data_IF_369808134994
#
_entry.id   IF_369808134994
#
_cell.length_a   1.000
_cell.length_b   1.000
_cell.length_c   1.000
_cell.angle_alpha   90.00
_cell.angle_beta   90.00
_cell.angle_gamma   90.00
#
_symmetry.space_group_name_H-M   'P 1'
#
loop_
_entity.id
_entity.type
_entity.pdbx_description
1 polymer ?
#
# COMPACT_ATOMS: atom_id res chain seq x y z
N UNK A 1 36.55 1.51 -38.69
CA UNK A 1 37.66 1.55 -37.56
C UNK A 1 38.71 2.49 -37.38
N UNK A 2 38.36 3.14 -36.30
CA UNK A 2 39.79 4.34 -36.39
C UNK A 2 41.38 3.37 -35.60
N UNK A 3 41.75 3.87 -36.60
CA UNK A 3 43.41 3.33 -36.39
C UNK A 3 44.15 3.94 -35.18
N UNK A 4 44.65 3.19 -34.56
CA UNK A 4 45.21 3.63 -33.29
C UNK A 4 46.46 4.01 -33.46
N UNK A 5 47.24 5.05 -33.71
CA UNK A 5 48.68 5.57 -34.89
C UNK A 5 50.21 5.70 -33.65
N UNK A 6 49.30 5.89 -31.95
CA UNK A 6 50.07 6.54 -30.92
C UNK A 6 49.57 6.07 -29.67
N UNK A 7 49.88 5.97 -28.49
CA UNK A 7 49.55 5.31 -27.15
C UNK A 7 48.79 6.75 -26.40
N UNK A 8 47.23 6.14 -26.24
CA UNK A 8 46.39 7.84 -25.68
C UNK A 8 45.12 6.93 -25.18
N UNK A 9 45.06 7.37 -23.74
CA UNK A 9 43.55 6.94 -23.67
C UNK A 9 42.22 7.69 -24.22
N UNK A 10 41.45 6.55 -25.21
CA UNK A 10 40.36 6.77 -25.71
C UNK A 10 39.03 6.33 -24.73
N UNK A 11 38.44 7.83 -24.69
CA UNK A 11 36.99 7.36 -23.66
C UNK A 11 36.11 7.08 -25.01
N UNK A 12 35.27 5.73 -25.25
CA UNK A 12 34.35 6.25 -26.03
C UNK A 12 33.08 6.00 -24.79
N UNK A 13 31.98 7.12 -25.03
CA UNK A 13 30.84 6.95 -24.46
C UNK A 13 29.84 6.17 -24.98
N UNK A 14 30.09 4.96 -24.30
CA UNK A 14 28.65 4.37 -24.75
C UNK A 14 27.87 4.43 -24.08
N UNK A 15 26.56 4.47 -24.33
CA UNK A 15 25.18 4.92 -24.13
C UNK A 15 24.77 3.25 -23.59
N UNK A 16 24.67 3.82 -22.19
CA UNK A 16 24.54 2.97 -21.74
C UNK A 16 22.88 3.15 -21.56
N UNK A 17 22.29 2.29 -22.20
CA UNK A 17 20.28 2.15 -21.63
C UNK A 17 19.65 2.05 -20.52
N UNK A 18 20.61 1.51 -19.93
CA UNK A 18 20.08 1.02 -18.73
C UNK A 18 19.42 2.25 -17.79
N UNK A 19 18.67 2.94 -17.69
CA UNK A 19 17.97 3.92 -16.58
C UNK A 19 17.90 3.36 -15.05
N UNK A 20 17.97 4.56 -14.57
CA UNK A 20 18.10 4.04 -12.45
C UNK A 20 16.22 3.40 -13.18
N UNK A 21 15.89 2.80 -12.21
CA UNK A 21 14.23 2.75 -12.19
C UNK A 21 13.79 3.94 -11.24
N UNK A 22 12.72 4.51 -11.78
CA UNK A 22 12.09 5.60 -10.93
C UNK A 22 10.94 4.59 -10.14
N UNK A 23 11.21 5.13 -9.04
CA UNK A 23 10.06 4.80 -8.11
C UNK A 23 8.86 4.38 -8.66
N UNK A 24 7.96 3.88 -8.37
CA UNK A 24 6.13 4.10 -8.27
C UNK A 24 5.79 5.01 -7.40
N UNK A 25 4.81 6.02 -7.85
CA UNK A 25 4.25 6.78 -6.63
C UNK A 25 3.60 5.77 -5.80
N UNK A 26 3.33 6.43 -4.67
CA UNK A 26 2.55 6.23 -3.42
C UNK A 26 1.83 6.81 -2.90
N UNK A 27 0.33 6.52 -2.39
CA UNK A 27 -0.99 7.26 -1.82
C UNK A 27 -1.24 7.75 -2.84
N UNK A 28 -1.55 7.24 -3.99
CA UNK A 28 -2.75 6.81 -5.26
C UNK A 28 -4.23 6.61 -4.44
N UNK A 29 -4.70 6.79 -4.72
CA UNK A 29 -6.05 6.32 -3.86
C UNK A 29 -7.18 6.05 -4.56
N UNK A 30 -8.09 5.44 -5.19
CA UNK A 30 -9.05 5.14 -6.38
C UNK A 30 -10.60 5.06 -5.50
N UNK A 31 -11.54 5.64 -4.80
CA UNK A 31 -12.56 5.64 -4.61
C UNK A 31 -14.03 5.19 -5.65
N UNK A 32 -14.93 4.19 -4.93
CA UNK A 32 -15.65 3.84 -5.61
C UNK A 32 -16.66 4.07 -4.56
N UNK A 33 -17.67 4.86 -6.16
CA UNK A 33 -19.16 5.15 -5.22
C UNK A 33 -20.25 5.34 -6.00
N UNK A 34 -21.52 5.71 -5.54
CA UNK A 34 -22.80 6.25 -6.48
C UNK A 34 -22.68 7.29 -6.61
N UNK A 35 -22.81 7.77 -7.95
CA UNK A 35 -22.81 9.10 -7.94
C UNK A 35 -24.35 9.47 -8.69
N UNK A 36 -25.19 10.66 -8.92
CA UNK A 36 -25.88 10.90 -9.38
C UNK A 36 -25.92 11.35 -10.82
N UNK A 37 -24.83 12.09 -11.35
CA UNK A 37 -24.16 12.98 -12.02
C UNK A 37 -22.64 12.53 -12.13
N UNK A 38 -22.44 12.98 -13.53
CA UNK A 38 -20.66 13.26 -13.24
C UNK A 38 -19.82 12.52 -13.83
N UNK A 39 -18.67 12.87 -14.09
CA UNK A 39 -17.95 11.94 -15.36
C UNK A 39 -18.15 10.27 -14.75
N UNK A 40 -18.12 9.10 -15.09
CA UNK A 40 -18.01 7.92 -14.63
C UNK A 40 -16.80 7.25 -13.96
N UNK A 41 -15.19 7.76 -14.32
CA UNK A 41 -14.01 8.11 -13.58
C UNK A 41 -13.71 9.45 -13.75
N UNK A 42 -13.04 9.90 -12.89
CA UNK A 42 -13.05 11.27 -12.79
C UNK A 42 -11.49 11.51 -13.32
N UNK A 43 -10.86 12.99 -13.52
CA UNK A 43 -9.48 12.95 -13.82
C UNK A 43 -8.97 12.94 -12.38
N UNK A 44 -7.97 13.35 -12.34
CA UNK A 44 -6.73 13.22 -11.41
C UNK A 44 -7.38 13.95 -10.36
N UNK A 45 -7.40 14.08 -9.00
CA UNK A 45 -7.35 15.17 -7.90
C UNK A 45 -6.62 15.19 -7.23
N UNK A 46 -6.61 16.40 -6.81
CA UNK A 46 -5.16 16.64 -6.28
C UNK A 46 -5.77 17.39 -4.98
N UNK A 47 -6.56 18.57 -5.10
CA UNK A 47 -7.55 18.70 -3.62
C UNK A 47 -8.63 18.86 -3.95
N UNK A 48 -9.54 18.97 -2.54
CA UNK A 48 -10.93 19.14 -2.32
C UNK A 48 -11.95 19.72 -3.62
N UNK A 49 -10.98 20.54 -4.02
CA UNK A 49 -11.56 21.65 -5.43
C UNK A 49 -11.94 21.34 -6.38
N UNK A 50 -10.95 19.99 -6.44
CA UNK A 50 -11.14 19.30 -7.98
C UNK A 50 -12.34 18.59 -7.62
N UNK A 51 -12.98 17.77 -6.90
CA UNK A 51 -13.85 17.30 -6.53
C UNK A 51 -14.93 18.05 -7.04
N UNK A 52 -15.28 19.27 -6.41
CA UNK A 52 -16.57 19.89 -6.49
C UNK A 52 -16.53 20.40 -8.22
N UNK A 53 -15.57 20.20 -8.86
CA UNK A 53 -15.53 21.02 -10.27
C UNK A 53 -15.97 19.49 -11.19
N UNK A 54 -16.08 18.30 -10.53
CA UNK A 54 -16.30 17.45 -11.24
C UNK A 54 -17.43 16.61 -11.20
N UNK A 55 -17.75 16.50 -10.09
CA UNK A 55 -19.09 16.12 -9.18
C UNK A 55 -20.33 17.37 -8.34
N UNK A 56 -19.44 18.89 -8.37
CA UNK A 56 -20.63 19.53 -7.67
C UNK A 56 -20.76 19.92 -6.50
N UNK A 57 -20.74 20.76 -5.88
CA UNK A 57 -20.84 20.70 -4.20
C UNK A 57 -21.86 19.97 -3.46
N UNK A 58 -22.30 18.90 -3.83
CA UNK A 58 -23.44 18.44 -3.11
C UNK A 58 -23.17 17.48 -2.22
N UNK A 59 -24.11 17.43 -0.99
CA UNK A 59 -23.33 16.81 -0.18
C UNK A 59 -23.58 15.24 -0.21
N UNK A 60 -22.56 14.26 0.05
CA UNK A 60 -22.65 12.89 -0.24
C UNK A 60 -21.66 12.04 0.37
N UNK A 61 -21.84 10.93 0.69
CA UNK A 61 -20.29 9.99 1.42
C UNK A 61 -19.40 10.02 0.25
N UNK A 62 -19.42 10.61 -1.01
CA UNK A 62 -18.28 10.76 -1.60
C UNK A 62 -17.29 12.06 -1.46
N UNK A 63 -18.26 12.93 -1.61
CA UNK A 63 -17.82 14.54 -0.91
C UNK A 63 -17.25 13.62 -0.06
N UNK A 64 -17.92 13.79 1.39
CA UNK A 64 -16.71 13.34 2.71
C UNK A 64 -16.07 12.51 2.67
N UNK A 65 -16.02 11.28 2.13
CA UNK A 65 -15.22 10.94 1.67
C UNK A 65 -13.31 11.67 0.87
N UNK A 66 -13.94 12.07 0.13
CA UNK A 66 -12.79 12.74 -0.53
C UNK A 66 -12.51 13.90 0.41
N UNK A 67 -13.07 14.65 1.06
CA UNK A 67 -12.37 15.66 1.82
C UNK A 67 -11.32 14.92 3.15
N UNK A 68 -12.57 13.98 3.67
CA UNK A 68 -11.60 13.15 4.88
C UNK A 68 -10.18 12.46 4.33
N UNK A 69 -10.33 12.18 2.86
CA UNK A 69 -8.80 11.66 2.13
C UNK A 69 -7.39 12.84 2.23
N UNK A 70 -7.88 13.85 1.69
CA UNK A 70 -7.25 15.25 1.91
C UNK A 70 -6.83 15.66 3.18
N UNK A 71 -8.07 15.68 4.00
CA UNK A 71 -7.38 16.16 5.68
C UNK A 71 -6.51 15.31 6.06
N UNK A 72 -6.62 13.92 5.76
CA UNK A 72 -5.43 13.31 6.29
C UNK A 72 -4.17 13.06 5.45
N UNK A 73 -3.79 14.09 4.38
CA UNK A 73 -2.91 13.85 4.18
C UNK A 73 -2.59 13.01 2.43
N UNK A 74 -4.19 12.62 2.01
CA UNK A 74 -3.90 12.12 0.69
C UNK A 74 -3.61 13.31 -0.26
N UNK A 75 -3.04 12.68 -1.45
CA UNK A 75 -2.41 13.97 -2.16
C UNK A 75 -2.58 13.70 -3.73
N UNK A 76 -3.01 12.34 -4.18
CA UNK A 76 -3.83 12.13 -5.53
C UNK A 76 -5.31 10.86 -5.14
N UNK A 77 -6.32 11.74 -5.34
CA UNK A 77 -7.50 10.90 -5.87
C UNK A 77 -8.16 10.40 -7.56
N UNK A 78 -8.42 9.18 -7.30
CA UNK A 78 -9.45 9.25 -8.23
C UNK A 78 -10.22 8.41 -8.06
N UNK A 79 -11.77 8.97 -8.56
CA UNK A 79 -13.28 8.84 -8.13
C UNK A 79 -13.76 7.98 -9.41
N UNK A 80 -14.14 6.96 -9.30
CA UNK A 80 -15.08 5.32 -10.26
C UNK A 80 -16.69 5.86 -9.86
N UNK A 81 -17.82 6.34 -10.81
CA UNK A 81 -19.10 5.89 -10.44
C UNK A 81 -19.52 4.46 -10.42
N UNK A 82 -20.05 4.04 -9.62
CA UNK A 82 -20.73 2.14 -9.39
C UNK A 82 -22.08 2.58 -10.02
N UNK A 83 -22.03 1.66 -11.31
CA UNK A 83 -23.60 1.91 -11.91
C UNK A 83 -24.97 1.86 -10.52
N UNK A 84 -24.04 0.36 -9.97
CA UNK A 84 -25.37 0.35 -8.50
C UNK A 84 -24.59 0.38 -7.10
N UNK A 85 -24.89 -0.04 -5.95
CA UNK A 85 -24.23 -0.18 -5.09
C UNK A 85 -23.73 -1.73 -4.58
N UNK A 86 -24.28 -2.27 -5.46
CA UNK A 86 -23.24 -3.81 -5.08
C UNK A 86 -22.44 -4.02 -5.92
N UNK A 87 -21.83 -5.44 -5.30
CA UNK A 87 -20.69 -6.07 -5.45
C UNK A 87 -20.78 -6.09 -7.18
N UNK A 88 -21.30 -6.33 -8.03
CA UNK A 88 -21.46 -6.23 -9.89
C UNK A 88 -20.70 -4.49 -10.62
N UNK A 89 -21.96 -3.75 -9.19
CA UNK A 89 -21.24 -2.10 -9.81
C UNK A 89 -20.07 -1.94 -9.23
N UNK A 90 -19.83 -2.42 -8.24
CA UNK A 90 -18.35 -2.09 -7.34
C UNK A 90 -17.19 -2.63 -8.06
N UNK A 91 -17.38 -3.70 -8.54
CA UNK A 91 -16.44 -4.81 -9.45
C UNK A 91 -15.97 -3.79 -10.93
N UNK A 92 -17.05 -3.57 -11.69
CA UNK A 92 -16.56 -2.63 -12.83
C UNK A 92 -16.68 -1.56 -12.85
N UNK A 93 -16.72 -0.34 -11.39
CA UNK A 93 -16.07 0.77 -11.27
C UNK A 93 -14.76 0.79 -11.02
N UNK A 94 -14.01 -0.60 -10.55
CA UNK A 94 -12.70 -0.76 -9.85
C UNK A 94 -11.97 -0.77 -11.20
N UNK A 95 -12.41 -1.50 -12.03
CA UNK A 95 -11.59 -1.98 -13.76
C UNK A 95 -11.53 -0.90 -14.21
N UNK A 96 -12.41 0.33 -13.94
CA UNK A 96 -12.17 1.61 -14.63
C UNK A 96 -11.44 2.17 -14.29
N UNK A 97 -10.89 2.40 -13.05
CA UNK A 97 -9.99 3.03 -12.36
C UNK A 97 -8.82 2.69 -12.85
N UNK A 98 -7.68 3.91 -13.08
CA UNK A 98 -6.72 4.29 -13.77
C UNK A 98 -5.19 3.43 -12.20
N UNK A 99 -4.59 3.12 -13.05
CA UNK A 99 -3.06 2.84 -11.85
C UNK A 99 -2.73 3.54 -10.29
N UNK A 100 -3.86 3.12 -9.22
CA UNK A 100 -4.14 3.49 -8.31
C UNK A 100 -3.54 2.39 -7.01
N UNK A 101 -2.77 2.64 -6.23
CA UNK A 101 -2.31 1.26 -5.21
C UNK A 101 -2.94 1.36 -3.89
N UNK A 102 -4.13 1.99 -3.49
CA UNK A 102 -5.01 1.95 -2.75
C UNK A 102 -6.35 1.93 -3.29
N UNK A 103 -7.53 1.24 -3.11
CA UNK A 103 -8.85 1.25 -3.39
C UNK A 103 -9.60 1.21 -2.64
N UNK A 104 -10.86 1.92 -1.79
CA UNK A 104 -11.88 1.83 -1.62
C UNK A 104 -13.32 1.92 -2.12
N UNK A 105 -14.41 1.51 -1.15
CA UNK A 105 -15.96 1.49 -1.64
C UNK A 105 -16.17 2.69 -0.71
N UNK A 106 -16.56 3.83 -0.32
CA UNK A 106 -16.83 4.71 0.57
C UNK A 106 -18.18 4.28 1.38
N UNK A 107 -19.09 4.31 2.37
CA UNK A 107 -20.03 4.09 2.17
C UNK A 107 -20.71 2.70 1.93
N UNK A 108 -19.82 2.16 0.49
CA UNK A 108 -20.53 0.75 0.28
C UNK A 108 -20.52 -0.67 0.93
N UNK A 109 -21.25 -0.32 2.16
CA UNK A 109 -20.43 -1.78 3.04
C UNK A 109 -21.07 -3.03 3.17
N UNK A 110 -20.68 -4.48 3.12
CA UNK A 110 -21.38 -5.35 3.19
C UNK A 110 -20.25 -6.63 2.55
N UNK A 111 -20.81 -7.68 2.80
CA UNK A 111 -19.75 -8.64 2.25
C UNK A 111 -19.01 -8.88 0.94
N UNK A 112 -20.43 -8.73 -0.08
CA UNK A 112 -20.35 -8.86 -1.32
C UNK A 112 -19.10 -7.67 -1.51
N UNK A 113 -19.45 -6.34 -1.37
CA UNK A 113 -18.71 -5.56 -1.62
C UNK A 113 -17.10 -5.57 -1.07
N UNK A 114 -16.92 -5.96 0.08
CA UNK A 114 -15.26 -6.66 0.23
C UNK A 114 -15.17 -7.77 -0.28
N UNK A 115 -16.04 -8.49 -0.80
CA UNK A 115 -15.49 -9.08 -1.50
C UNK A 115 -15.02 -8.98 -2.96
N UNK A 116 -16.04 -8.16 -3.72
CA UNK A 116 -15.29 -7.40 -4.79
C UNK A 116 -13.94 -6.78 -4.51
N UNK A 117 -13.82 -5.84 -3.32
CA UNK A 117 -12.87 -4.93 -3.61
C UNK A 117 -11.30 -6.08 -3.59
N UNK A 118 -11.49 -7.36 -2.48
CA UNK A 118 -11.18 -8.16 -2.01
C UNK A 118 -10.40 -8.74 -3.35
N UNK A 119 -11.20 -9.47 -4.67
CA UNK A 119 -10.89 -9.86 -5.63
C UNK A 119 -10.47 -9.29 -6.64
N UNK A 120 -10.46 -7.99 -7.29
CA UNK A 120 -9.83 -6.70 -7.31
C UNK A 120 -8.70 -6.53 -6.94
N UNK A 121 -8.20 -6.15 -5.73
CA UNK A 121 -7.05 -6.14 -5.45
C UNK A 121 -5.65 -7.13 -5.11
N UNK A 122 -6.38 -8.62 -5.12
CA UNK A 122 -5.86 -9.65 -5.02
C UNK A 122 -5.27 -10.15 -6.47
N UNK A 123 -5.78 -9.19 -7.36
CA UNK A 123 -5.61 -9.90 -9.12
C UNK A 123 -4.18 -9.66 -9.37
N UNK A 124 -2.99 -10.34 -9.63
CA UNK A 124 -1.80 -10.61 -9.77
C UNK A 124 -1.61 -9.19 -10.18
N UNK A 125 -2.17 -8.57 -11.30
CA UNK A 125 -1.84 -7.68 -12.32
C UNK A 125 -1.82 -6.39 -12.39
N UNK A 126 -2.96 -6.04 -10.21
CA UNK A 126 -3.36 -4.87 -10.20
C UNK A 126 -2.47 -4.49 -9.32
N UNK A 127 -1.27 -4.85 -8.63
CA UNK A 127 -0.82 -4.62 -7.36
C UNK A 127 -1.31 -3.44 -6.40
N UNK A 128 -2.52 -3.82 -6.25
CA UNK A 128 -3.39 -2.82 -5.45
C UNK A 128 -3.98 -3.20 -3.94
N UNK A 129 -4.12 -2.43 -3.05
CA UNK A 129 -4.29 -2.49 -1.92
C UNK A 129 -6.02 -2.32 -1.29
N UNK A 130 -6.86 -2.89 -0.98
CA UNK A 130 -8.42 -3.00 -0.75
C UNK A 130 -8.67 -2.20 0.88
N UNK A 131 -9.21 -0.99 1.30
CA UNK A 131 -9.49 -0.74 2.50
C UNK A 131 -11.11 -0.97 2.48
N UNK A 132 -11.36 -1.76 3.44
CA UNK A 132 -12.77 -2.26 3.78
C UNK A 132 -13.38 -1.66 4.96
N UNK A 133 -14.63 -1.18 4.44
CA UNK A 133 -15.30 -0.60 5.22
C UNK A 133 -16.25 -1.68 6.18
N UNK A 134 -16.71 -1.96 7.63
CA UNK A 134 -18.13 -2.51 7.81
C UNK A 134 -19.14 -1.61 7.86
N UNK A 135 -20.23 -2.68 7.74
CA UNK A 135 -21.54 -1.48 8.04
C UNK A 135 -21.40 -1.02 9.48
N UNK A 136 -22.07 0.33 9.51
CA UNK A 136 -22.29 1.36 10.60
C UNK A 136 -22.62 0.43 11.55
N UNK A 137 -23.11 0.84 13.00
CA UNK A 137 -23.37 0.43 13.73
C UNK A 137 -23.11 -0.94 14.52
N UNK A 138 -21.99 -1.71 14.11
CA UNK A 138 -21.25 -2.91 14.25
C UNK A 138 -20.89 -2.97 15.78
N UNK A 139 -21.51 -3.64 16.47
CA UNK A 139 -21.13 -4.13 18.01
C UNK A 139 -19.88 -5.04 17.97
N UNK A 140 -18.98 -5.61 19.12
CA UNK A 140 -17.83 -6.59 18.69
C UNK A 140 -18.20 -7.93 18.15
N UNK A 141 -19.37 -8.56 18.40
CA UNK A 141 -20.04 -10.01 18.09
C UNK A 141 -20.01 -9.60 16.32
N UNK A 142 -20.40 -8.08 16.36
CA UNK A 142 -21.25 -7.88 14.60
C UNK A 142 -19.77 -8.13 13.98
N UNK A 143 -18.79 -6.91 14.34
CA UNK A 143 -17.46 -6.77 13.84
C UNK A 143 -16.91 -8.02 13.33
N UNK A 144 -16.69 -8.99 13.80
CA UNK A 144 -16.24 -9.94 14.36
C UNK A 144 -17.27 -10.95 13.25
N UNK A 145 -18.03 -11.15 13.18
CA UNK A 145 -19.08 -12.22 12.65
C UNK A 145 -18.43 -11.23 10.93
N UNK A 146 -18.80 -10.19 10.64
CA UNK A 146 -18.67 -9.53 9.41
C UNK A 146 -16.80 -10.05 8.32
N UNK A 147 -15.94 -9.71 9.93
CA UNK A 147 -14.57 -10.31 9.74
C UNK A 147 -14.88 -11.34 9.06
N UNK A 148 -15.33 -12.67 9.97
CA UNK A 148 -15.80 -13.71 9.45
C UNK A 148 -15.75 -14.37 7.90
N UNK A 149 -14.74 -15.18 7.31
CA UNK A 149 -14.90 -15.55 6.02
C UNK A 149 -13.52 -14.76 5.20
N UNK A 150 -13.41 -13.25 5.51
CA UNK A 150 -12.57 -12.94 4.92
C UNK A 150 -11.03 -12.93 4.91
N UNK A 151 -10.08 -13.16 4.13
CA UNK A 151 -9.04 -13.88 3.56
C UNK A 151 -8.02 -13.25 2.93
N UNK A 152 -7.20 -12.74 2.72
CA UNK A 152 -6.39 -11.73 1.95
C UNK A 152 -5.06 -10.99 2.24
N UNK A 153 -4.20 -11.40 1.49
CA UNK A 153 -2.98 -10.61 2.03
C UNK A 153 -2.92 -8.84 1.24
N UNK A 154 -4.45 -8.45 0.47
CA UNK A 154 -3.86 -7.22 -0.55
C UNK A 154 -5.17 -6.48 -0.07
N UNK A 155 -5.88 -6.45 1.64
CA UNK A 155 -6.19 -5.91 2.16
C UNK A 155 -6.82 -5.57 3.42
N UNK A 156 -7.00 -4.77 4.16
CA UNK A 156 -7.20 -4.15 5.45
C UNK A 156 -8.44 -3.98 5.75
N UNK A 157 -8.89 -4.67 7.27
CA UNK A 157 -10.62 -4.16 7.36
C UNK A 157 -10.45 -3.20 8.94
N UNK A 158 -10.62 -1.65 8.70
CA UNK A 158 -10.56 -0.76 9.93
C UNK A 158 -12.57 -0.31 10.85
N UNK A 159 -12.23 -0.70 12.01
CA UNK A 159 -13.12 -0.38 12.89
C UNK A 159 -13.06 0.47 14.35
N UNK A 160 -14.17 1.42 15.01
CA UNK A 160 -15.02 1.65 13.85
C UNK A 160 -15.31 2.58 13.20
N UNK A 161 -16.34 3.08 12.98
CA UNK A 161 -16.41 4.62 11.86
C UNK A 161 -16.12 5.62 13.26
N UNK A 162 -16.01 7.10 11.61
CA UNK A 162 -15.73 7.86 12.16
C UNK A 162 -16.48 9.09 12.42
N UNK A 163 -16.34 9.76 13.95
CA UNK A 163 -17.59 11.08 14.23
C UNK A 163 -17.01 12.31 13.21
N UNK A 164 -17.24 12.84 13.39
CA UNK A 164 -16.50 13.96 12.58
C UNK A 164 -17.57 15.49 12.61
N UNK A 165 -17.37 16.43 12.49
CA UNK A 165 -18.25 17.85 13.21
C UNK A 165 -19.42 17.60 12.00
N UNK A 166 -19.47 17.13 10.77
CA UNK A 166 -20.49 16.56 9.37
C UNK A 166 -21.21 15.79 9.75
N UNK A 167 -21.02 14.55 10.96
CA UNK A 167 -21.37 13.13 11.15
C UNK A 167 -20.88 12.28 11.31
N UNK A 168 -21.19 11.13 10.84
CA UNK A 168 -20.62 9.73 11.23
C UNK A 168 -20.29 9.06 9.73
N UNK A 169 -18.55 9.17 9.41
CA UNK A 169 -18.51 8.79 7.85
C UNK A 169 -17.46 7.33 7.80
N UNK A 170 -17.16 6.98 7.12
CA UNK A 170 -16.58 5.48 6.70
C UNK A 170 -15.10 5.83 7.07
N UNK A 171 -14.36 4.82 7.81
CA UNK A 171 -13.10 4.76 7.98
C UNK A 171 -11.95 4.72 6.84
N UNK A 172 -12.27 3.87 5.42
CA UNK A 172 -11.51 4.07 4.49
C UNK A 172 -10.82 5.24 4.33
N UNK A 173 -11.48 6.56 3.79
CA UNK A 173 -11.19 7.46 3.33
C UNK A 173 -9.95 8.48 4.28
N UNK A 174 -10.30 8.17 5.17
CA UNK A 174 -9.11 9.12 6.42
C UNK A 174 -7.78 8.45 6.11
N UNK A 175 -8.03 6.80 6.42
CA UNK A 175 -7.00 5.85 6.21
C UNK A 175 -6.22 5.82 5.18
N UNK A 176 -6.85 6.07 3.56
CA UNK A 176 -6.07 6.37 2.33
C UNK A 176 -5.18 7.56 3.02
N UNK A 177 -5.67 8.32 3.39
CA UNK A 177 -4.90 9.59 3.82
C UNK A 177 -3.81 9.54 4.39
N UNK A 178 -4.26 8.93 5.24
CA UNK A 178 -3.00 8.33 6.56
C UNK A 178 -2.03 7.69 5.93
N UNK A 179 -2.64 6.97 4.85
CA UNK A 179 -1.28 6.21 4.02
C UNK A 179 -0.46 7.05 3.39
N UNK A 180 -1.07 7.77 2.76
CA UNK A 180 -0.77 8.80 1.82
C UNK A 180 0.55 9.45 2.34
N UNK A 181 0.03 10.27 3.96
CA UNK A 181 1.31 10.65 4.59
C UNK A 181 1.93 9.99 5.37
N UNK A 182 1.73 9.05 5.13
CA UNK A 182 2.66 8.20 6.09
C UNK A 182 4.03 7.56 5.24
N UNK A 183 3.30 7.28 4.14
CA UNK A 183 4.19 7.04 2.78
C UNK A 183 5.16 8.15 2.22
N UNK A 184 4.51 8.89 2.47
CA UNK A 184 5.74 10.64 2.48
C UNK A 184 7.01 10.81 3.07
N UNK A 185 6.12 10.69 4.44
CA UNK A 185 7.33 11.06 5.62
C UNK A 185 8.12 10.06 6.07
N UNK A 186 7.85 9.03 5.94
CA UNK A 186 8.46 8.16 6.35
C UNK A 186 8.73 6.24 5.55
N UNK A 187 7.88 6.59 4.40
CA UNK A 187 8.20 5.62 3.52
C UNK A 187 7.36 4.35 3.39
N UNK A 188 6.40 3.39 2.11
CA UNK A 188 6.08 2.75 2.37
C UNK A 188 5.81 1.49 3.41
N UNK A 189 7.13 1.05 3.81
CA UNK A 189 7.59 -0.01 4.78
C UNK A 189 7.00 0.51 6.10
N UNK A 190 6.78 1.92 6.34
CA UNK A 190 6.21 2.15 7.55
C UNK A 190 4.74 1.47 7.80
N UNK A 191 4.39 0.98 9.14
CA UNK A 191 3.18 0.63 9.40
C UNK A 191 2.18 1.79 9.28
N UNK A 192 0.66 2.14 8.79
CA UNK A 192 0.19 3.21 9.16
C UNK A 192 -0.49 3.14 10.54
N UNK A 193 0.38 3.07 11.75
CA UNK A 193 -0.88 2.59 12.53
C UNK A 193 0.26 3.48 13.44
N UNK A 194 -0.26 4.08 14.90
CA UNK A 194 -0.27 5.13 15.50
C UNK A 194 -0.25 6.22 15.18
N UNK A 195 -1.25 6.74 14.18
CA UNK A 195 -1.26 8.08 13.42
C UNK A 195 -2.51 8.72 14.02
N UNK A 196 -2.18 10.18 13.95
CA UNK A 196 -3.64 10.28 14.31
C UNK A 196 -4.39 10.87 13.03
N UNK A 197 -5.77 10.61 13.30
CA UNK A 197 -6.86 10.62 12.40
C UNK A 197 -7.69 11.82 12.53
N UNK A 198 -7.21 13.03 11.56
CA UNK A 198 -7.09 14.37 11.44
C UNK A 198 -9.05 14.50 10.89
N UNK A 199 -9.77 15.68 11.75
CA UNK A 199 -11.27 15.34 11.74
C UNK A 199 -11.73 14.83 12.37
N UNK A 200 -10.93 14.22 13.27
CA UNK A 200 -12.29 12.81 14.50
C UNK A 200 -12.40 14.07 15.15
N UNK A 201 -14.16 13.98 15.47
CA UNK A 201 -14.27 14.20 17.12
C UNK A 201 -14.18 12.86 18.19
N UNK A 202 -14.48 11.79 17.62
CA UNK A 202 -14.53 10.25 18.50
C UNK A 202 -14.92 9.44 17.09
N UNK A 203 -15.29 8.12 17.72
CA UNK A 203 -15.74 6.73 17.05
C UNK A 203 -16.39 6.43 17.78
N UNK A 204 -18.05 6.14 16.53
CA UNK A 204 -19.43 5.68 16.80
C UNK A 204 -19.21 4.68 17.82
N UNK A 205 -18.03 3.75 18.25
CA UNK A 205 -17.80 3.20 19.33
C UNK A 205 -16.48 3.16 20.10
N UNK A 206 -16.86 3.60 21.32
CA UNK A 206 -15.41 3.60 22.25
C UNK A 206 -14.28 1.67 22.24
N UNK A 207 -13.34 1.41 21.84
CA UNK A 207 -12.70 0.43 21.55
C UNK A 207 -11.87 0.96 23.16
N UNK A 208 -11.91 -0.44 23.72
CA UNK A 208 -11.48 -0.70 25.29
C UNK A 208 -9.81 -1.58 24.91
N UNK A 209 -9.07 -1.91 25.54
CA UNK A 209 -7.80 -2.20 25.48
C UNK A 209 -8.78 -4.23 25.44
N UNK A 210 -9.79 -4.95 26.32
CA UNK A 210 -9.89 -6.23 26.31
C UNK A 210 -10.66 -6.16 24.86
N UNK A 211 -11.06 -5.20 24.29
CA UNK A 211 -11.96 -5.82 23.36
C UNK A 211 -10.75 -5.49 22.02
N UNK A 212 -9.68 -4.77 21.93
CA UNK A 212 -8.50 -4.79 21.35
C UNK A 212 -8.22 -6.33 21.31
N UNK A 213 -7.18 -7.02 22.24
CA UNK A 213 -7.30 -8.41 22.52
C UNK A 213 -7.62 -9.35 21.95
N UNK A 214 -9.19 -9.19 21.73
CA UNK A 214 -9.69 -10.02 20.73
C UNK A 214 -9.92 -9.46 19.72
N UNK A 215 -9.74 -8.72 18.84
CA UNK A 215 -9.98 -7.87 17.84
C UNK A 215 -8.73 -7.98 16.89
N UNK A 216 -7.47 -7.83 17.62
CA UNK A 216 -6.19 -7.47 16.83
C UNK A 216 -5.93 -9.20 15.93
N UNK A 217 -5.52 -10.21 17.04
CA UNK A 217 -5.53 -11.21 16.04
C UNK A 217 -6.45 -12.08 15.07
N UNK A 218 -7.68 -11.26 14.95
CA UNK A 218 -8.25 -11.24 13.83
C UNK A 218 -7.87 -10.57 12.33
N UNK A 219 -7.14 -9.42 13.19
CA UNK A 219 -6.59 -8.74 11.85
C UNK A 219 -7.47 -7.45 11.81
N UNK A 220 -8.43 -7.14 12.84
CA UNK A 220 -9.39 -6.32 12.49
C UNK A 220 -8.09 -5.02 13.19
N UNK A 221 -8.33 -4.15 12.30
CA UNK A 221 -7.51 -2.85 12.79
C UNK A 221 -8.09 -1.85 13.43
N UNK A 222 -8.00 -1.23 14.90
CA UNK A 222 -9.01 -0.35 15.39
C UNK A 222 -8.59 0.81 15.43
N UNK A 223 -10.10 1.59 15.41
CA UNK A 223 -9.40 3.36 15.56
C UNK A 223 -9.87 3.53 17.21
N UNK A 224 -9.43 3.87 17.50
CA UNK A 224 -9.34 4.21 19.20
C UNK A 224 -8.82 5.46 19.44
N UNK A 225 -9.23 5.93 20.59
CA UNK A 225 -9.21 7.67 21.62
C UNK A 225 -8.41 7.56 22.56
N UNK A 226 -7.07 7.78 22.66
CA UNK A 226 -6.29 7.93 23.84
C UNK A 226 -6.34 9.35 24.66
N UNK A 227 -6.11 9.25 26.12
CA UNK A 227 -6.44 10.41 26.80
C UNK A 227 -5.22 11.12 26.26
N UNK A 228 -4.64 12.97 25.88
CA UNK A 228 -3.98 13.25 26.46
C UNK A 228 -3.18 12.76 24.58
N UNK A 229 -3.74 12.19 23.50
CA UNK A 229 -3.16 11.51 22.54
C UNK A 229 -3.77 11.67 21.40
N UNK A 230 -5.55 11.64 21.40
CA UNK A 230 -6.32 12.37 20.81
C UNK A 230 -6.51 10.55 19.85
N UNK A 231 -7.39 10.75 18.64
CA UNK A 231 -7.71 9.75 18.00
C UNK A 231 -6.72 9.39 16.91
N UNK A 232 -6.82 8.05 17.12
CA UNK A 232 -5.50 7.43 16.52
C UNK A 232 -6.22 5.99 15.54
N UNK A 233 -5.36 6.01 14.86
CA UNK A 233 -5.11 4.52 13.92
C UNK A 233 -4.41 3.31 15.18
N UNK A 234 -4.80 2.29 15.49
CA UNK A 234 -4.61 1.59 16.18
C UNK A 234 -4.48 -0.02 15.91
N UNK A 235 -3.62 -0.38 14.69
CA UNK A 235 -3.53 -1.24 14.02
C UNK A 235 -3.09 -1.52 12.48
N UNK A 236 -2.43 -2.34 12.40
CA UNK A 236 -1.32 -2.45 10.98
C UNK A 236 -1.60 -3.56 10.06
N UNK A 237 -2.52 -4.69 10.02
CA UNK A 237 -2.62 -5.71 9.90
C UNK A 237 -3.33 -6.03 8.80
N UNK A 238 -3.29 -7.10 7.22
CA UNK A 238 -3.92 -7.59 6.54
C UNK A 238 -5.00 -8.05 7.15
N UNK A 239 -5.75 -8.93 6.01
CA UNK A 239 -6.89 -9.92 6.35
C UNK A 239 -6.27 -11.42 6.04
N UNK A 240 -5.00 -11.37 6.07
CA UNK A 240 -4.15 -12.41 5.60
C UNK A 240 -4.16 -14.00 7.17
N UNK A 241 -4.69 -15.21 6.96
CA UNK A 241 -4.29 -16.02 7.83
C UNK A 241 -3.13 -16.00 8.20
N UNK A 242 -1.83 -16.22 6.55
CA UNK A 242 -0.59 -16.22 6.73
C UNK A 242 -0.11 -15.23 7.37
N UNK A 243 1.04 -15.83 8.68
CA UNK A 243 1.70 -14.74 9.28
C UNK A 243 2.70 -14.36 8.67
N UNK A 244 2.85 -14.75 7.45
CA UNK A 244 4.60 -14.16 6.86
C UNK A 244 3.60 -12.64 5.93
N UNK A 245 2.11 -12.38 5.66
CA UNK A 245 1.35 -11.29 5.01
C UNK A 245 0.92 -10.82 5.93
N UNK A 246 0.98 -10.94 7.28
CA UNK A 246 0.58 -10.07 8.56
C UNK A 246 0.15 -8.93 8.48
N UNK A 247 0.84 -8.16 7.65
CA UNK A 247 1.36 -6.79 8.03
C UNK A 247 1.18 -6.23 6.86
N UNK A 248 0.48 -5.22 7.00
CA UNK A 248 0.33 -3.99 5.97
C UNK A 248 1.19 -3.44 5.14
N UNK A 249 2.43 -2.60 6.02
CA UNK A 249 3.15 -2.50 5.52
C UNK A 249 4.65 -3.41 4.40
N UNK A 250 4.30 -4.76 4.98
CA UNK A 250 4.99 -5.44 3.73
C UNK A 250 4.06 -5.99 2.69
N UNK A 251 2.70 -5.69 2.64
CA UNK A 251 2.53 -5.99 1.36
C UNK A 251 2.16 -4.97 0.62
N UNK A 252 2.56 -3.97 1.06
CA UNK A 252 2.60 -2.61 0.51
C UNK A 252 3.59 -2.31 -0.33
N UNK A 253 4.33 -2.48 0.66
CA UNK A 253 6.16 -2.69 0.16
C UNK A 253 6.46 -3.50 -1.11
N UNK A 254 5.74 -4.55 -0.97
CA UNK A 254 6.10 -5.67 -2.23
C UNK A 254 5.39 -5.03 -3.42
N UNK A 255 3.85 -4.74 -3.35
CA UNK A 255 3.14 -4.60 -4.16
C UNK A 255 3.94 -3.01 -5.13
N UNK A 256 4.32 -2.18 -4.29
CA UNK A 256 5.29 -0.78 -4.71
C UNK A 256 6.35 -1.24 -5.00
N UNK A 257 7.35 -2.44 -4.64
CA UNK A 257 8.57 -2.33 -5.55
C UNK A 257 7.92 -3.71 -6.41
N UNK A 258 7.13 -4.22 -6.71
CA UNK A 258 6.51 -4.68 -7.89
C UNK A 258 6.04 -3.94 -9.07
N UNK A 259 5.56 -3.01 -8.85
CA UNK A 259 4.91 -1.63 -9.67
C UNK A 259 6.42 -0.97 -10.27
N UNK A 260 7.27 -0.63 -9.20
CA UNK A 260 8.72 0.03 -9.37
C UNK A 260 9.78 -0.50 -10.63
N UNK A 261 9.27 -2.21 -10.42
CA UNK A 261 10.17 -2.68 -10.87
C UNK A 261 9.70 -2.98 -12.65
N UNK A 262 8.25 -3.70 -12.60
CA UNK A 262 7.68 -3.77 -14.04
C UNK A 262 8.00 -2.56 -14.48
N UNK A 263 7.52 -1.18 -13.93
CA UNK A 263 7.79 0.01 -14.95
C UNK A 263 9.35 0.36 -15.41
N UNK A 264 10.29 0.26 -14.61
CA UNK A 264 11.91 0.55 -15.13
C UNK A 264 12.18 -0.25 -15.64
N UNK A 265 11.64 -1.97 -16.25
CA UNK A 265 12.17 -3.19 -16.83
C UNK A 265 11.52 -2.85 -18.32
N UNK A 266 10.66 -1.82 -18.36
CA UNK A 266 10.30 -2.47 -19.65
C UNK A 266 10.96 -1.69 -20.87
N UNK A 267 12.01 -1.13 -20.80
CA UNK A 267 12.78 -0.92 -21.76
C UNK A 267 13.52 -2.01 -22.56
N UNK A 268 13.16 -3.56 -21.24
CA UNK A 268 14.02 -4.53 -21.69
C UNK A 268 13.29 -5.57 -23.12
N UNK A 269 12.10 -5.02 -23.43
CA UNK A 269 11.04 -5.46 -24.38
C UNK A 269 11.63 -5.24 -25.48
N UNK A 270 11.93 -6.53 -26.01
CA UNK A 270 13.05 -6.56 -27.39
C UNK A 270 14.36 -6.54 -27.60
N UNK A 271 14.81 -6.49 -26.55
CA UNK A 271 16.26 -6.07 -26.24
C UNK A 271 16.80 -7.81 -26.17
N UNK A 272 17.40 -8.08 -26.68
CA UNK A 272 18.69 -9.39 -27.11
C UNK A 272 19.15 -10.16 -25.54
N UNK A 273 18.16 -10.70 -25.70
CA UNK A 273 18.68 -12.01 -24.35
C UNK A 273 19.35 -12.62 -24.23
N UNK A 274 20.62 -11.53 -23.89
CA UNK A 274 22.01 -12.47 -22.92
C UNK A 274 22.70 -11.78 -21.84
N UNK A 275 23.64 -12.20 -21.79
CA UNK A 275 24.85 -11.52 -20.39
C UNK A 275 24.35 -10.15 -20.68
N UNK A 276 24.76 -9.35 -21.41
CA UNK A 276 24.64 -7.78 -21.11
C UNK A 276 23.32 -7.47 -20.84
N UNK A 277 22.39 -8.14 -21.13
CA UNK A 277 21.09 -7.17 -20.47
C UNK A 277 20.78 -7.77 -19.30
N UNK A 278 20.84 -8.97 -18.72
CA UNK A 278 21.20 -9.55 -17.70
C UNK A 278 21.94 -8.95 -16.87
N UNK A 279 23.38 -8.34 -16.77
CA UNK A 279 24.08 -7.49 -16.17
C UNK A 279 24.01 -6.23 -15.87
N UNK A 280 22.82 -5.73 -16.96
CA UNK A 280 22.06 -3.89 -16.75
C UNK A 280 20.82 -4.20 -15.81
N UNK A 281 19.83 -5.77 -16.22
CA UNK A 281 18.96 -5.90 -15.31
C UNK A 281 19.51 -6.13 -13.90
N UNK A 282 20.14 -6.85 -13.36
CA UNK A 282 21.20 -7.17 -12.31
C UNK A 282 21.25 -5.42 -11.42
N UNK A 283 22.24 -4.79 -12.43
CA UNK A 283 22.40 -3.34 -11.82
C UNK A 283 21.14 -2.70 -11.47
N UNK A 284 20.34 -2.53 -12.47
CA UNK A 284 19.60 -1.44 -12.30
C UNK A 284 18.64 -1.78 -11.01
N UNK A 285 17.57 -2.89 -11.15
CA UNK A 285 16.85 -3.59 -10.09
C UNK A 285 17.75 -3.46 -8.57
N UNK A 286 18.97 -4.06 -8.76
CA UNK A 286 20.33 -3.60 -7.55
C UNK A 286 20.31 -2.79 -6.77
N UNK A 287 20.28 -1.31 -7.67
CA UNK A 287 20.30 0.24 -7.53
C UNK A 287 19.06 0.40 -6.67
N UNK A 288 17.81 -0.18 -7.20
CA UNK A 288 16.69 0.06 -6.33
C UNK A 288 16.73 0.05 -4.57
N UNK A 289 16.88 -1.06 -5.46
CA UNK A 289 17.00 -2.64 -3.65
C UNK A 289 17.85 -1.76 -2.86
N UNK A 290 18.78 -1.39 -3.02
CA UNK A 290 20.45 -0.88 -2.52
C UNK A 290 19.71 0.78 -1.96
N UNK A 291 18.84 1.49 -2.65
CA UNK A 291 18.32 2.39 -1.99
C UNK A 291 17.52 2.70 -1.14
N UNK A 292 16.55 1.59 -1.27
CA UNK A 292 15.76 0.78 -0.27
C UNK A 292 15.88 0.65 0.77
N UNK A 293 17.32 -0.39 1.03
CA UNK A 293 17.95 -0.62 2.46
C UNK A 293 18.71 0.37 2.78
N UNK A 294 19.35 1.34 2.17
CA UNK A 294 19.76 2.61 2.63
C UNK A 294 18.71 3.56 3.77
N UNK A 295 17.13 3.74 3.05
CA UNK A 295 16.39 4.47 3.18
C UNK A 295 15.71 3.68 5.17
N UNK A 296 16.60 2.29 5.45
CA UNK A 296 15.90 1.63 6.06
C UNK A 296 14.67 0.72 6.09
N UNK A 297 14.44 0.48 5.12
CA UNK A 297 12.94 -0.21 4.78
C UNK A 297 13.18 -1.92 4.86
N UNK A 298 14.68 -1.94 4.78
CA UNK A 298 14.80 -3.84 4.57
C UNK A 298 16.03 -3.76 5.89
N UNK A 299 15.51 -5.25 6.31
CA UNK A 299 16.51 -5.54 7.88
C UNK A 299 17.75 -6.20 6.87
N UNK A 300 19.00 -5.89 8.09
CA UNK A 300 20.61 -6.10 7.79
C UNK A 300 21.56 -5.54 7.87
N UNK A 301 22.52 -5.43 8.29
CA UNK A 301 23.68 -4.53 8.60
C UNK A 301 24.64 -4.46 7.55
N UNK A 302 24.30 -5.50 5.98
CA UNK A 302 24.73 -5.77 5.30
C UNK A 302 23.36 -5.88 4.14
N UNK A 303 24.00 -4.83 2.53
CA UNK A 303 23.46 -5.08 1.64
C UNK A 303 22.94 -6.66 1.45
N UNK A 304 24.19 -7.60 1.46
CA UNK A 304 23.98 -8.74 0.94
C UNK A 304 23.46 -9.68 2.30
N UNK A 305 22.44 -9.03 3.36
CA UNK A 305 21.77 -9.88 4.16
C UNK A 305 20.36 -9.33 3.83
N UNK A 306 20.36 -8.36 3.23
CA UNK A 306 18.94 -7.67 2.95
C UNK A 306 18.23 -8.19 1.88
N UNK A 307 18.99 -7.88 0.60
CA UNK A 307 18.69 -8.48 -0.54
C UNK A 307 19.35 -9.31 -1.73
N UNK A 308 18.75 -9.49 -2.43
CA UNK A 308 19.66 -10.38 -3.37
C UNK A 308 18.84 -10.09 -4.83
N UNK A 309 19.76 -10.18 -6.11
CA UNK A 309 18.99 -10.00 -7.79
C UNK A 309 19.99 -11.03 -8.33
N UNK A 310 19.03 -11.68 -8.79
CA UNK A 310 19.62 -13.03 -9.71
C UNK A 310 19.34 -12.95 -11.41
N UNK A 311 19.79 -12.93 -12.19
CA UNK A 311 19.27 -12.50 -13.46
C UNK A 311 20.43 -13.45 -14.46
N UNK A 312 20.77 -14.63 -14.49
CA UNK A 312 21.44 -15.53 -15.35
C UNK A 312 21.05 -16.65 -15.64
N UNK A 313 22.05 -18.02 -16.38
CA UNK A 313 21.77 -19.19 -16.44
C UNK A 313 21.29 -19.83 -15.52
N UNK A 314 21.63 -19.17 -14.44
CA UNK A 314 20.74 -20.51 -13.28
C UNK A 314 19.25 -19.93 -12.97
N UNK A 315 19.20 -18.56 -13.19
CA UNK A 315 17.46 -18.57 -13.02
C UNK A 315 16.69 -18.87 -14.64
N UNK A 316 17.18 -19.25 -15.78
CA UNK A 316 16.79 -19.27 -17.23
C UNK A 316 17.11 -20.73 -17.45
N UNK A 317 16.32 -21.50 -18.04
CA UNK A 317 16.57 -23.04 -18.71
C UNK A 317 16.85 -22.49 -20.18
N UNK A 318 17.16 -23.36 -21.44
CA UNK A 318 17.38 -23.14 -22.53
C UNK A 318 16.52 -22.84 -23.23
N UNK A 319 15.24 -23.66 -22.64
CA UNK A 319 13.62 -23.41 -22.97
C UNK A 319 13.01 -22.25 -22.77
N UNK A 320 13.53 -21.56 -21.45
CA UNK A 320 13.08 -20.07 -21.64
C UNK A 320 14.01 -19.08 -22.06
N UNK A 321 14.85 -19.16 -22.67
CA UNK A 321 15.68 -18.72 -23.92
C UNK A 321 14.85 -18.59 -25.34
N UNK A 322 14.98 -20.08 -25.22
CA UNK A 322 14.38 -20.25 -26.90
C UNK A 322 13.05 -19.48 -26.89
N UNK A 323 12.03 -19.61 -25.84
CA UNK A 323 11.04 -18.72 -25.50
C UNK A 323 10.86 -17.25 -25.55
N UNK A 324 12.03 -16.35 -25.51
CA UNK A 324 12.10 -14.95 -25.14
C UNK A 324 12.16 -14.81 -23.90
N UNK A 325 12.07 -15.44 -22.93
CA UNK A 325 11.64 -15.50 -21.48
C UNK A 325 13.27 -14.81 -20.87
N UNK A 326 12.58 -13.93 -20.19
CA UNK A 326 13.70 -13.46 -19.33
C UNK A 326 13.52 -13.04 -17.67
N UNK A 327 14.34 -14.11 -17.16
CA UNK A 327 13.72 -14.36 -15.75
C UNK A 327 14.51 -13.72 -14.32
N UNK A 328 13.91 -12.85 -13.73
CA UNK A 328 14.58 -12.20 -12.40
C UNK A 328 14.52 -12.53 -11.30
N UNK A 329 15.24 -13.21 -10.67
CA UNK A 329 15.06 -13.88 -9.04
C UNK A 329 15.41 -12.47 -8.03
N UNK A 330 14.52 -12.07 -7.09
CA UNK A 330 14.76 -10.95 -6.66
C UNK A 330 14.05 -11.61 -4.73
N UNK A 331 14.66 -11.17 -3.84
CA UNK A 331 15.09 -11.70 -2.52
C UNK A 331 15.20 -10.39 -1.75
N UNK A 332 14.10 -9.95 -0.51
CA UNK A 332 14.64 -8.90 0.52
C UNK A 332 13.74 -9.66 2.13
N UNK A 333 14.51 -8.82 2.80
CA UNK A 333 14.45 -9.01 4.11
C UNK A 333 13.29 -7.59 4.80
N UNK A 334 12.01 -7.73 4.55
CA UNK A 334 11.43 -6.54 4.83
C UNK A 334 11.48 -6.09 5.86
N UNK A 335 11.69 -5.07 6.97
CA UNK A 335 11.06 -4.42 8.09
C UNK A 335 10.06 -5.31 8.97
N UNK A 336 9.51 -5.43 9.86
CA UNK A 336 8.85 -5.90 10.74
C UNK A 336 8.19 -4.69 11.72
N UNK A 337 7.11 -3.88 12.18
CA UNK A 337 6.69 -3.84 12.81
C UNK A 337 6.44 -4.09 14.21
N UNK A 338 7.33 -3.49 15.27
CA UNK A 338 7.36 -3.44 16.49
C UNK A 338 5.75 -3.54 17.01
N UNK A 339 5.04 -4.52 17.49
CA UNK A 339 3.72 -4.52 17.68
C UNK A 339 3.89 -4.52 19.69
N UNK A 340 4.64 -5.26 19.93
CA UNK A 340 5.01 -5.34 21.67
C UNK A 340 5.85 -4.72 22.09
N UNK A 341 6.22 -4.18 22.74
CA UNK A 341 7.22 -3.72 23.81
C UNK A 341 7.31 -4.05 25.13
N UNK A 342 7.78 -5.01 25.19
CA UNK A 342 8.61 -5.78 26.76
C UNK A 342 9.47 -4.98 27.29
N UNK A 343 9.12 -4.41 28.16
CA UNK A 343 10.28 -3.90 29.02
C UNK A 343 10.37 -4.71 30.60
N UNK A 344 11.90 -5.00 30.92
CA UNK A 344 11.97 -5.81 32.12
C UNK A 344 12.81 -4.89 32.84
N UNK A 345 12.27 -4.37 34.11
CA UNK A 345 12.77 -3.97 34.98
C UNK A 345 13.22 -4.41 36.14
N UNK A 346 14.41 -4.72 36.51
CA UNK A 346 14.85 -5.25 37.55
C UNK A 346 15.60 -4.29 38.27
N UNK A 347 15.62 -5.14 40.21
CA UNK A 347 16.33 -3.64 41.08
C UNK A 347 17.86 -4.10 41.14
N UNK A 348 18.81 -3.58 41.04
CA UNK A 348 19.80 -3.85 40.85
C UNK A 348 20.57 -3.74 42.65
N UNK A 349 20.97 -4.28 43.22
CA UNK A 349 21.84 -3.71 44.18
C UNK A 349 23.40 -3.40 43.83
N UNK A 350 23.78 -1.77 44.62
CA UNK A 350 24.95 -1.41 44.52
C UNK A 350 26.26 -2.84 43.90
N UNK A 351 26.53 -3.51 45.04
CA UNK A 351 27.36 -4.17 44.51
C UNK A 351 27.59 -5.19 43.36
N UNK A 352 26.84 -4.70 42.03
CA UNK A 352 27.07 -5.44 40.69
C UNK A 352 27.66 -4.90 40.00
N UNK A 353 28.37 -3.26 40.32
CA UNK A 353 29.18 -2.30 39.40
C UNK A 353 30.42 -2.50 39.54
N UNK A 354 30.89 -3.65 39.91
CA UNK A 354 32.57 -3.46 39.83
C UNK A 354 32.74 -4.94 38.47
#
# INVERSE_FOLDING_TARGET
>A
MAEFLHPVVFVEETRSRARDIEAADTGVAGFVGTLPDGPAVSERMLAMADFGRAYGDAPGVLAAAARAFFDNGGRQLYVAAAASPDAAGVAAALDALPPVDVVAAPGLAGKGVAAALMAHAGHPDHHRFALIDPPPGLDLAGIQAFRSGLNTSHAALYWPWIVTADGIVPPSPAIAGTYARVDTQRGVWKAPANETVYGATGFERAVVKSDQEILSPLGINVLRSFAGRGNRVWGGRTLASDPEWKYISIRRQIDWLDRSIAAGLSWTVFEPNGEPLWAAVRQVVGNLLLAHWRAGALHGARPEQAIFVRCDRTTMTQGDLDNGRLIVEIGIAPVRPAEFIVMRVGLWTSDRMS
#
